data_IF_612212462134
#
_entry.id   IF_612212462134
#
_cell.length_a   1.000
_cell.length_b   1.000
_cell.length_c   1.000
_cell.angle_alpha   90.00
_cell.angle_beta   90.00
_cell.angle_gamma   90.00
#
_symmetry.space_group_name_H-M   'P 1'
#
loop_
_entity.id
_entity.type
_entity.pdbx_description
1 polymer ?
#
# COMPACT_ATOMS: atom_id res chain seq x y z
N UNK A 1 18.54 -12.33 19.16
CA UNK A 1 16.75 -12.90 18.25
C UNK A 1 16.10 -11.73 18.58
N UNK A 2 16.06 -10.64 19.46
CA UNK A 2 15.39 -9.72 19.33
C UNK A 2 15.28 -8.79 18.70
N UNK A 3 16.17 -8.09 17.82
CA UNK A 3 16.34 -7.17 16.29
C UNK A 3 15.47 -7.89 15.26
N UNK A 4 15.40 -9.00 15.14
CA UNK A 4 14.95 -10.03 14.01
C UNK A 4 13.22 -10.01 14.04
N UNK A 5 12.94 -10.01 15.19
CA UNK A 5 11.72 -9.82 15.77
C UNK A 5 11.04 -8.59 16.21
N UNK A 6 11.27 -7.56 16.57
CA UNK A 6 11.34 -6.18 16.10
C UNK A 6 10.86 -5.37 14.73
N UNK A 7 12.11 -5.92 14.04
CA UNK A 7 11.73 -5.96 12.48
C UNK A 7 10.92 -6.34 11.80
N UNK A 8 10.36 -8.25 12.40
CA UNK A 8 8.99 -8.05 12.02
C UNK A 8 7.98 -7.70 12.20
N UNK A 9 7.49 -7.37 13.10
CA UNK A 9 6.68 -6.50 14.10
C UNK A 9 6.12 -5.18 13.74
N UNK A 10 7.39 -4.63 13.29
CA UNK A 10 6.90 -2.87 12.75
C UNK A 10 6.86 -3.23 10.97
N UNK A 11 7.17 -4.21 10.58
CA UNK A 11 7.12 -4.49 9.13
C UNK A 11 5.47 -4.69 8.95
N UNK A 12 4.97 -5.85 10.09
CA UNK A 12 3.60 -5.63 9.71
C UNK A 12 2.81 -4.80 10.58
N UNK A 13 3.50 -3.78 11.13
CA UNK A 13 2.75 -2.60 11.63
C UNK A 13 2.35 -1.77 10.60
N UNK A 14 3.25 -1.51 9.77
CA UNK A 14 3.55 -0.47 8.93
C UNK A 14 3.00 -0.88 8.00
N UNK A 15 2.93 -2.11 7.23
CA UNK A 15 2.23 -2.91 6.29
C UNK A 15 0.78 -2.38 6.39
N UNK A 16 -0.06 -2.67 8.08
CA UNK A 16 -1.35 -2.50 8.36
C UNK A 16 -2.00 -1.33 8.27
N UNK A 17 -1.43 -0.52 9.22
CA UNK A 17 -1.52 1.04 8.62
C UNK A 17 -1.35 1.86 7.15
N UNK A 18 -0.51 1.16 6.43
CA UNK A 18 -0.92 1.89 5.04
C UNK A 18 -1.49 1.05 4.23
N UNK A 19 -2.20 -0.07 4.55
CA UNK A 19 -3.50 -0.69 3.69
C UNK A 19 -4.77 0.01 4.20
N UNK A 20 -4.89 0.67 5.42
CA UNK A 20 -5.44 1.50 6.12
C UNK A 20 -5.60 2.51 5.47
N UNK A 21 -4.88 3.33 5.09
CA UNK A 21 -4.49 4.66 5.01
C UNK A 21 -5.07 4.77 3.66
N UNK A 22 -4.69 3.50 2.68
CA UNK A 22 -5.33 3.42 1.12
C UNK A 22 -6.43 3.28 0.68
N UNK A 23 -7.72 2.11 1.87
CA UNK A 23 -8.82 2.16 1.79
C UNK A 23 -9.44 3.72 2.21
N UNK A 24 -9.08 4.18 2.96
CA UNK A 24 -9.47 5.49 3.70
C UNK A 24 -9.55 6.64 2.34
N UNK A 25 -8.56 6.88 1.95
CA UNK A 25 -8.37 7.60 0.35
C UNK A 25 -9.09 7.31 -0.62
N UNK A 26 -9.05 6.25 -1.20
CA UNK A 26 -10.45 5.31 -1.55
C UNK A 26 -11.77 5.68 -1.17
N UNK A 27 -12.11 5.15 -0.29
CA UNK A 27 -13.26 5.05 0.56
C UNK A 27 -13.75 7.24 0.19
N UNK A 28 -12.49 8.15 0.33
CA UNK A 28 -13.15 9.15 0.51
C UNK A 28 -13.21 9.71 -0.69
N UNK A 29 -12.31 9.34 -1.84
CA UNK A 29 -11.97 9.38 -3.39
C UNK A 29 -13.25 8.98 -3.90
N UNK A 30 -13.92 7.97 -3.66
CA UNK A 30 -16.01 7.68 -3.49
C UNK A 30 -16.44 8.51 -3.12
N UNK A 31 -16.57 8.81 -2.04
CA UNK A 31 -17.43 9.48 -1.56
C UNK A 31 -17.77 10.74 -2.36
N UNK A 32 -16.42 11.52 -2.47
CA UNK A 32 -16.45 13.05 -2.91
C UNK A 32 -16.49 12.87 -4.27
N UNK A 33 -16.37 11.81 -5.44
CA UNK A 33 -16.67 11.81 -6.67
C UNK A 33 -18.71 11.41 -6.34
N UNK A 34 -19.16 11.31 -5.46
CA UNK A 34 -20.63 11.44 -5.71
C UNK A 34 -21.20 12.63 -4.72
N UNK A 35 -20.06 12.81 -3.91
CA UNK A 35 -20.70 14.25 -4.02
C UNK A 35 -20.55 15.47 -4.83
N UNK A 36 -19.42 15.51 -5.85
CA UNK A 36 -19.19 16.32 -6.92
C UNK A 36 -20.56 16.22 -7.96
N UNK A 37 -20.85 14.73 -7.93
CA UNK A 37 -22.13 14.75 -8.95
C UNK A 37 -23.50 14.98 -8.43
N UNK A 38 -23.49 15.98 -7.12
CA UNK A 38 -24.70 16.32 -6.24
C UNK A 38 -25.26 15.14 -6.06
N UNK A 39 -25.02 13.86 -6.13
CA UNK A 39 -26.13 12.73 -5.95
C UNK A 39 -26.11 12.21 -4.12
N UNK A 40 -27.13 12.63 -3.48
CA UNK A 40 -26.97 11.67 -2.18
C UNK A 40 -28.16 10.87 -2.65
N UNK A 41 -27.89 9.89 -1.66
CA UNK A 41 -28.87 8.35 -1.54
C UNK A 41 -29.57 9.09 -0.29
N UNK A 42 -30.68 8.72 -0.44
CA UNK A 42 -31.77 9.33 0.61
C UNK A 42 -32.61 7.82 1.00
N UNK A 43 -31.68 7.42 3.00
CA UNK A 43 -32.61 6.20 3.02
C UNK A 43 -33.90 6.27 3.07
N UNK A 44 -34.85 7.44 3.35
CA UNK A 44 -36.03 7.50 3.72
C UNK A 44 -37.21 7.14 2.35
N UNK A 45 -35.94 7.20 1.57
CA UNK A 45 -37.35 7.23 -0.19
C UNK A 45 -36.63 6.32 -0.78
N UNK A 46 -35.72 5.77 -0.51
CA UNK A 46 -34.43 4.58 -1.10
C UNK A 46 -34.51 5.47 -2.46
N UNK A 47 -34.35 6.46 -2.79
CA UNK A 47 -33.64 7.10 -4.35
C UNK A 47 -32.49 8.05 -3.80
N UNK A 48 -31.82 8.10 -5.11
CA UNK A 48 -30.79 9.08 -5.27
C UNK A 48 -31.83 10.18 -5.49
N UNK A 49 -31.40 11.69 -5.00
CA UNK A 49 -32.35 12.68 -4.77
C UNK A 49 -31.00 13.74 -5.18
N UNK A 50 -30.90 14.63 -6.17
CA UNK A 50 -29.87 15.32 -6.70
C UNK A 50 -29.97 16.59 -5.16
N UNK A 51 -28.90 16.65 -4.52
CA UNK A 51 -28.41 17.95 -3.58
C UNK A 51 -28.60 19.28 -4.53
N UNK A 52 -29.21 20.62 -4.17
CA UNK A 52 -28.66 21.56 -4.53
C UNK A 52 -27.65 21.68 -3.61
N UNK A 53 -26.48 21.60 -3.98
CA UNK A 53 -25.28 22.57 -3.29
C UNK A 53 -25.48 23.19 -3.82
N UNK A 54 -24.92 24.40 -2.43
CA UNK A 54 -24.45 25.73 -3.06
C UNK A 54 -23.15 26.00 -3.87
N UNK A 55 -23.16 26.79 -4.56
CA UNK A 55 -21.73 27.21 -5.20
C UNK A 55 -20.66 27.03 -4.44
N UNK A 56 -20.86 27.87 -3.24
CA UNK A 56 -19.75 27.52 -2.05
C UNK A 56 -19.43 26.48 -2.00
N UNK A 57 -19.99 25.48 -1.59
CA UNK A 57 -19.98 24.03 -1.34
C UNK A 57 -19.08 23.24 -2.07
N UNK A 58 -19.77 23.54 -3.81
CA UNK A 58 -19.51 22.95 -4.50
C UNK A 58 -17.84 22.81 -5.25
N UNK A 59 -17.67 24.42 -4.72
CA UNK A 59 -16.16 24.79 -4.72
C UNK A 59 -15.15 24.10 -4.09
N UNK A 60 -15.86 23.97 -2.60
CA UNK A 60 -14.75 23.50 -1.53
C UNK A 60 -14.39 21.72 -1.74
N UNK A 61 -15.65 20.94 -2.20
CA UNK A 61 -15.73 19.67 -2.76
C UNK A 61 -14.80 19.51 -3.96
N UNK A 62 -14.50 20.29 -4.90
CA UNK A 62 -13.46 20.40 -6.08
C UNK A 62 -12.29 20.59 -5.57
N UNK A 63 -11.64 21.27 -4.78
CA UNK A 63 -10.64 21.69 -4.36
C UNK A 63 -10.07 20.52 -3.48
N UNK A 64 -10.71 19.58 -2.39
CA UNK A 64 -11.23 19.02 -1.87
C UNK A 64 -10.63 17.47 -2.66
N UNK A 65 -11.67 17.38 -3.64
CA UNK A 65 -11.23 16.44 -4.85
C UNK A 65 -10.00 16.10 -5.63
N UNK A 66 -9.58 17.59 -5.71
CA UNK A 66 -8.65 17.38 -6.38
C UNK A 66 -7.11 17.10 -5.96
N UNK A 67 -7.26 17.51 -4.56
CA UNK A 67 -6.49 17.57 -4.07
C UNK A 67 -5.83 15.87 -3.62
N UNK A 68 -7.16 15.13 -3.26
CA UNK A 68 -7.10 13.62 -2.87
C UNK A 68 -7.06 13.14 -4.41
N UNK A 69 -7.25 13.17 -5.64
CA UNK A 69 -6.77 12.83 -6.49
C UNK A 69 -5.48 13.15 -7.34
N UNK A 70 -4.96 14.08 -6.47
CA UNK A 70 -3.13 13.63 -6.98
C UNK A 70 -2.07 13.28 -5.47
N UNK A 71 -3.30 12.82 -4.63
CA UNK A 71 -2.55 12.59 -3.34
C UNK A 71 -2.71 10.83 -3.49
N UNK A 72 -3.40 10.63 -3.67
CA UNK A 72 -3.82 8.60 -4.35
C UNK A 72 -2.86 8.33 -4.96
N UNK A 73 -2.58 8.79 -6.50
CA UNK A 73 -1.24 8.39 -7.53
C UNK A 73 0.30 8.51 -6.66
N UNK A 74 0.20 9.62 -5.78
CA UNK A 74 1.30 10.09 -4.84
C UNK A 74 1.93 8.62 -4.02
N UNK A 75 0.72 8.88 -3.38
CA UNK A 75 0.88 7.57 -2.35
C UNK A 75 1.09 6.13 -2.89
N UNK A 76 0.53 5.93 -3.97
CA UNK A 76 0.18 4.69 -4.83
C UNK A 76 2.00 4.67 -5.10
N UNK A 77 2.43 5.69 -6.05
CA UNK A 77 3.77 5.30 -6.46
C UNK A 77 4.92 5.18 -5.15
N UNK A 78 4.48 5.86 -4.44
CA UNK A 78 5.43 5.44 -3.45
C UNK A 78 5.41 4.19 -2.58
N UNK A 79 4.39 3.58 -2.71
CA UNK A 79 4.27 1.90 -2.27
C UNK A 79 4.96 1.15 -2.70
N UNK A 80 4.93 1.65 -4.01
CA UNK A 80 5.47 0.45 -5.48
C UNK A 80 6.99 0.56 -5.20
N UNK A 81 7.47 2.14 -5.37
CA UNK A 81 9.19 1.81 -5.20
C UNK A 81 9.37 1.52 -3.66
N UNK A 82 8.98 1.81 -3.06
CA UNK A 82 9.36 1.42 -1.47
C UNK A 82 9.33 -0.11 -1.34
N UNK A 83 8.18 -0.89 -2.32
CA UNK A 83 7.45 -2.20 -2.16
C UNK A 83 8.93 -2.91 -3.04
N UNK A 84 9.29 -2.24 -4.06
CA UNK A 84 9.87 -3.13 -5.16
C UNK A 84 11.48 -3.21 -4.27
N UNK A 85 12.17 -1.90 -3.83
CA UNK A 85 13.27 -1.91 -3.08
C UNK A 85 13.18 -2.60 -1.85
N UNK A 86 12.11 -3.03 -1.19
CA UNK A 86 12.48 -4.07 -0.26
C UNK A 86 12.65 -5.30 -0.71
N UNK A 87 11.82 -5.90 -2.01
CA UNK A 87 12.00 -7.14 -2.57
C UNK A 87 12.91 -7.70 -2.76
N UNK A 88 13.54 -6.40 -3.81
CA UNK A 88 14.61 -6.58 -4.55
C UNK A 88 15.77 -6.95 -3.06
N UNK A 89 16.11 -6.44 -2.08
CA UNK A 89 16.85 -6.56 -1.03
C UNK A 89 17.11 -7.44 -0.20
N UNK A 90 15.58 -8.06 -0.54
CA UNK A 90 15.27 -9.65 0.27
C UNK A 90 15.76 -10.32 -0.67
N UNK A 91 15.31 -10.18 -1.67
CA UNK A 91 16.05 -11.42 -2.97
C UNK A 91 17.28 -11.64 -2.61
N UNK A 92 18.06 -10.16 -2.85
CA UNK A 92 19.58 -10.29 -2.73
C UNK A 92 20.28 -11.19 -1.72
N UNK A 93 19.70 -10.85 -0.43
CA UNK A 93 19.61 -11.58 0.15
C UNK A 93 19.70 -13.30 0.50
N UNK A 94 18.26 -13.58 -0.19
CA UNK A 94 18.63 -15.08 -0.20
C UNK A 94 19.29 -15.73 -1.41
N UNK A 95 20.11 -14.94 -2.26
CA UNK A 95 20.71 -15.64 -3.30
C UNK A 95 22.24 -15.80 -2.93
N UNK A 96 22.26 -14.81 -1.86
CA UNK A 96 23.64 -15.37 -1.03
C UNK A 96 23.91 -16.34 -0.14
N UNK A 97 22.52 -16.14 0.76
CA UNK A 97 22.81 -17.67 0.73
C UNK A 97 22.50 -18.61 0.33
N UNK A 98 21.88 -18.89 -0.37
CA UNK A 98 21.49 -19.99 -1.40
C UNK A 98 22.64 -20.65 -2.21
N UNK A 99 23.65 -19.22 -2.84
CA UNK A 99 25.16 -19.31 -3.00
C UNK A 99 26.13 -20.16 -1.78
N UNK A 100 26.18 -19.52 -0.44
CA UNK A 100 26.96 -19.91 0.45
C UNK A 100 26.55 -21.59 0.82
N UNK A 101 25.56 -21.70 1.26
CA UNK A 101 24.69 -23.26 1.27
C UNK A 101 25.12 -24.07 -0.02
N UNK A 102 25.23 -23.61 -1.59
CA UNK A 102 25.26 -24.24 -2.37
C UNK A 102 26.99 -24.79 -2.18
N UNK A 103 28.06 -23.61 -2.06
CA UNK A 103 28.78 -23.93 -1.78
C UNK A 103 30.05 -25.05 -0.49
N UNK A 104 28.89 -24.82 0.47
CA UNK A 104 29.45 -25.89 1.30
C UNK A 104 28.98 -26.65 1.49
N UNK A 105 28.03 -27.13 0.68
CA UNK A 105 27.41 -28.59 0.43
C UNK A 105 28.31 -29.24 -0.92
N UNK A 106 29.15 -28.62 -1.66
CA UNK A 106 29.88 -28.77 -2.60
C UNK A 106 31.28 -29.18 -2.03
N UNK A 107 31.53 -28.81 -0.66
CA UNK A 107 33.33 -28.52 0.21
C UNK A 107 32.60 -29.90 0.85
N UNK A 108 31.79 -30.41 1.22
CA UNK A 108 31.34 -31.76 2.16
C UNK A 108 31.46 -32.86 0.86
N UNK A 109 30.77 -32.22 -0.09
CA UNK A 109 30.59 -33.91 -0.99
C UNK A 109 32.15 -34.16 -1.71
N UNK A 110 32.98 -33.26 -2.15
CA UNK A 110 34.30 -33.20 -2.41
C UNK A 110 35.21 -33.81 -0.87
N UNK A 111 34.91 -32.84 0.32
CA UNK A 111 35.77 -33.87 1.66
C UNK A 111 35.23 -35.72 1.67
N UNK A 112 33.95 -35.82 1.22
CA UNK A 112 33.32 -37.28 1.56
C UNK A 112 34.28 -38.39 0.00
N UNK A 113 34.33 -37.75 -1.31
CA UNK A 113 34.71 -38.42 -2.33
C UNK A 113 36.62 -38.60 -2.02
N UNK A 114 37.46 -37.12 -1.65
CA UNK A 114 38.62 -37.49 -1.50
C UNK A 114 39.30 -38.11 -0.30
N UNK A 115 38.30 -38.57 0.58
CA UNK A 115 38.74 -39.09 2.36
C UNK A 115 37.83 -40.48 1.98
#
# INVERSE_FOLDING_TARGET
MERKFLLRFLKIRLKKFFQRLATLSWNAFSSFGRAFRGNKWNPLRKRIDTINLDLKQLFLVTIFFIILLFLLPTIGIYFLVFGLLWRLVDLSSLTLKWLASCCRRTIEWIAVVCF
#
